data_IF_976509869680
#
_entry.id   IF_976509869680
#
_cell.length_a   1.000
_cell.length_b   1.000
_cell.length_c   1.000
_cell.angle_alpha   90.00
_cell.angle_beta   90.00
_cell.angle_gamma   90.00
#
_symmetry.space_group_name_H-M   'P 1'
#
loop_
_entity.id
_entity.type
_entity.pdbx_description
1 polymer ?
#
# COMPACT_ATOMS: atom_id res chain seq x y z
N UNK A 1 6.66 8.69 -16.85
CA UNK A 1 6.00 8.89 -15.98
C UNK A 1 5.17 9.79 -15.79
N UNK A 2 3.38 9.74 -15.56
CA UNK A 2 2.50 10.68 -15.59
C UNK A 2 2.09 10.98 -13.98
N UNK A 3 1.98 12.07 -13.50
CA UNK A 3 1.00 12.30 -12.50
C UNK A 3 0.47 13.76 -12.73
N UNK A 4 -0.82 13.00 -12.14
CA UNK A 4 -2.18 14.24 -12.39
C UNK A 4 -3.04 14.28 -11.18
N UNK A 5 -3.47 15.23 -10.53
CA UNK A 5 -4.10 15.85 -9.50
C UNK A 5 -4.99 16.25 -10.03
N UNK A 6 -6.51 16.36 -9.42
CA UNK A 6 -8.26 16.43 -9.30
C UNK A 6 -8.56 17.04 -8.36
N UNK A 7 -7.76 18.10 -7.85
CA UNK A 7 -8.02 18.80 -6.44
C UNK A 7 -9.52 19.37 -6.02
N UNK A 8 -10.47 19.45 -6.81
CA UNK A 8 -11.88 19.78 -7.22
C UNK A 8 -12.36 18.15 -6.31
N UNK A 9 -12.04 17.28 -7.19
CA UNK A 9 -12.61 16.15 -7.25
C UNK A 9 -11.95 14.74 -5.48
N UNK A 10 -10.59 15.61 -5.25
CA UNK A 10 -9.69 14.58 -4.15
C UNK A 10 -9.35 13.65 -4.66
N UNK A 11 -9.05 14.12 -6.11
CA UNK A 11 -8.45 12.52 -6.59
C UNK A 11 -6.83 13.05 -7.03
N UNK A 12 -6.12 11.72 -6.82
CA UNK A 12 -4.51 11.46 -7.43
C UNK A 12 -4.44 10.33 -8.68
N UNK A 13 -4.02 10.67 -9.44
CA UNK A 13 -3.79 9.77 -10.34
C UNK A 13 -2.12 9.31 -10.70
N UNK A 14 -1.58 8.39 -11.05
CA UNK A 14 -0.22 8.10 -10.62
C UNK A 14 -0.39 6.77 -12.09
N UNK A 15 0.06 7.13 -13.41
CA UNK A 15 0.77 6.62 -14.58
C UNK A 15 2.22 6.01 -14.56
N UNK A 16 2.89 4.79 -14.42
CA UNK A 16 3.91 4.40 -14.67
C UNK A 16 4.20 2.94 -15.42
N UNK A 17 4.86 3.13 -16.80
CA UNK A 17 5.38 1.62 -17.50
C UNK A 17 6.47 1.43 -17.26
N UNK A 18 6.39 -0.08 -17.51
CA UNK A 18 7.56 -0.42 -16.92
C UNK A 18 7.99 -1.78 -18.22
N UNK A 19 9.78 -1.85 -18.49
CA UNK A 19 10.13 -2.94 -19.24
C UNK A 19 9.84 -4.30 -18.63
N UNK A 20 9.15 -4.82 -18.14
CA UNK A 20 8.36 -6.16 -17.52
C UNK A 20 7.15 -6.83 -18.07
N UNK A 21 7.04 -8.04 -17.68
CA UNK A 21 5.36 -9.11 -18.16
C UNK A 21 4.67 -8.26 -16.98
N UNK A 22 3.22 -8.07 -17.29
CA UNK A 22 2.16 -8.52 -16.01
C UNK A 22 2.15 -8.91 -15.41
N UNK A 23 2.52 -10.23 -15.75
CA UNK A 23 2.58 -10.97 -13.95
C UNK A 23 3.96 -10.56 -12.87
N UNK A 24 4.84 -10.01 -13.34
CA UNK A 24 5.67 -9.48 -12.80
C UNK A 24 5.60 -8.02 -12.16
N UNK A 25 4.92 -7.34 -12.79
CA UNK A 25 3.99 -6.43 -11.97
C UNK A 25 3.29 -6.72 -10.95
N UNK A 26 2.02 -7.44 -11.26
CA UNK A 26 1.08 -8.12 -10.54
C UNK A 26 2.02 -8.78 -9.18
N UNK A 27 3.26 -9.31 -9.18
CA UNK A 27 3.82 -9.94 -8.24
C UNK A 27 4.19 -9.23 -7.15
N UNK A 28 4.83 -7.83 -8.01
CA UNK A 28 5.62 -6.74 -7.34
C UNK A 28 4.41 -6.02 -6.23
N UNK A 29 3.18 -5.83 -6.53
CA UNK A 29 2.05 -5.53 -5.61
C UNK A 29 1.08 -6.77 -4.66
N UNK A 30 1.27 -7.62 -5.16
CA UNK A 30 0.94 -9.09 -4.69
C UNK A 30 1.70 -9.90 -3.18
N UNK A 31 2.29 -10.00 -3.25
CA UNK A 31 3.55 -10.53 -2.29
C UNK A 31 4.10 -9.22 -1.77
N UNK A 32 4.28 -9.83 -0.21
CA UNK A 32 5.01 -8.90 0.52
C UNK A 32 6.19 -8.68 0.98
N UNK A 33 6.47 -9.50 0.32
CA UNK A 33 8.47 -9.88 0.42
C UNK A 33 9.16 -8.66 -0.46
N UNK A 34 8.10 -8.65 -2.35
CA UNK A 34 8.55 -7.62 -2.78
C UNK A 34 8.31 -6.52 -2.67
N UNK A 35 7.14 -6.28 -2.13
CA UNK A 35 6.62 -4.94 -1.86
C UNK A 35 7.15 -4.47 -0.89
N UNK A 36 7.35 -5.13 -0.09
CA UNK A 36 8.84 -4.59 1.18
C UNK A 36 10.17 -3.76 0.72
N UNK A 37 10.00 -3.86 -0.34
CA UNK A 37 11.37 -3.27 -0.98
C UNK A 37 11.40 -2.30 -2.05
N UNK A 38 10.11 -2.02 -1.69
CA UNK A 38 9.70 -0.56 -2.77
C UNK A 38 8.48 0.25 -2.06
N UNK A 39 7.45 -0.38 -1.23
CA UNK A 39 6.29 0.16 -0.69
C UNK A 39 6.58 1.77 -0.13
N UNK A 40 7.60 1.52 0.63
CA UNK A 40 7.72 2.83 1.71
C UNK A 40 9.19 3.88 1.09
N UNK A 41 8.71 5.80 0.98
CA UNK A 41 9.71 5.84 0.52
C UNK A 41 11.06 6.35 1.43
N UNK A 42 12.18 6.24 0.54
CA UNK A 42 13.38 5.91 0.97
C UNK A 42 13.65 7.79 2.14
N UNK A 43 14.25 7.38 3.01
CA UNK A 43 14.92 6.52 4.35
C UNK A 43 13.82 5.49 4.76
N UNK A 44 12.61 5.32 4.57
CA UNK A 44 11.97 4.45 5.32
C UNK A 44 12.00 3.20 4.66
N UNK A 45 11.53 2.46 5.29
CA UNK A 45 11.27 0.45 5.15
C UNK A 45 9.60 0.36 5.41
N UNK A 46 9.39 -0.39 4.42
CA UNK A 46 7.92 -1.07 5.06
C UNK A 46 8.22 -2.27 5.30
N UNK A 47 7.73 -2.87 6.30
CA UNK A 47 7.72 -3.92 7.26
C UNK A 47 6.22 -4.76 7.20
N UNK A 48 5.80 -5.95 6.55
CA UNK A 48 4.50 -6.46 6.43
C UNK A 48 4.23 -7.22 7.71
N UNK A 49 3.34 -6.63 8.45
CA UNK A 49 2.96 -7.81 9.77
C UNK A 49 2.28 -9.09 9.17
N UNK A 50 1.43 -9.20 8.43
CA UNK A 50 0.05 -9.82 7.51
C UNK A 50 -0.28 -9.31 6.98
N UNK A 51 -0.76 -10.23 5.60
CA UNK A 51 -1.11 -10.14 4.44
C UNK A 51 -1.98 -11.29 3.76
N UNK A 52 -3.58 -11.13 3.20
CA UNK A 52 -4.28 -11.95 2.98
C UNK A 52 -5.23 -11.22 1.90
N UNK A 53 -3.97 -11.83 0.65
CA UNK A 53 -4.61 -11.15 -0.68
C UNK A 53 -5.86 -11.83 -1.39
N UNK A 54 -6.88 -11.46 -0.61
CA UNK A 54 -8.15 -11.98 -1.84
C UNK A 54 -9.33 -11.10 -1.44
N UNK A 55 -10.15 -11.17 -1.92
CA UNK A 55 -11.31 -10.15 -1.45
C UNK A 55 -12.11 -10.57 -0.24
N UNK A 56 -12.00 -9.08 0.66
CA UNK A 56 -12.01 -8.80 2.25
C UNK A 56 -11.11 -9.55 2.89
N UNK A 57 -10.15 -9.98 2.14
CA UNK A 57 -8.57 -10.09 2.85
C UNK A 57 -8.19 -8.55 3.12
N UNK A 58 -6.79 -8.27 4.01
CA UNK A 58 -6.20 -6.99 4.30
C UNK A 58 -4.49 -7.65 4.44
N UNK A 59 -3.88 -6.42 4.13
CA UNK A 59 -2.80 -6.27 4.28
C UNK A 59 -2.16 -4.88 5.56
N UNK A 60 -1.72 -5.78 6.61
CA UNK A 60 -1.46 -4.69 7.19
C UNK A 60 0.58 -4.78 7.77
N UNK A 61 0.63 -3.24 7.51
CA UNK A 61 2.41 -3.09 7.23
C UNK A 61 2.41 -1.85 8.55
N UNK A 62 3.82 -1.89 8.71
CA UNK A 62 4.80 -0.68 9.35
C UNK A 62 5.37 0.04 8.53
N UNK A 63 5.41 1.24 8.57
CA UNK A 63 6.65 1.92 8.06
C UNK A 63 7.53 2.32 9.12
N UNK A 64 8.80 1.94 8.56
CA UNK A 64 9.52 2.38 9.82
C UNK A 64 11.12 3.01 9.27
N UNK A 65 11.09 3.93 10.22
CA UNK A 65 11.73 5.49 10.15
C UNK A 65 13.20 5.06 10.58
N UNK A 66 14.11 5.75 9.87
CA UNK A 66 15.36 5.88 10.23
C UNK A 66 15.70 5.55 11.47
N UNK A 67 15.20 6.21 12.22
CA UNK A 67 14.99 6.58 13.67
C UNK A 67 14.63 5.41 14.42
N UNK A 68 13.85 4.26 14.03
CA UNK A 68 13.07 3.37 14.30
C UNK A 68 11.62 3.44 14.59
N UNK A 69 10.94 4.88 14.14
CA UNK A 69 9.98 5.38 14.50
C UNK A 69 9.40 4.41 13.64
N UNK A 70 7.72 3.68 13.95
CA UNK A 70 7.04 2.60 13.28
C UNK A 70 5.79 3.28 13.19
N UNK A 71 4.99 3.49 11.78
CA UNK A 71 3.61 4.25 11.64
C UNK A 71 3.01 3.54 10.84
N UNK A 72 2.24 2.80 11.13
CA UNK A 72 1.18 1.71 10.99
C UNK A 72 -0.18 1.70 9.62
N UNK A 73 0.06 0.98 8.63
CA UNK A 73 -1.19 1.68 7.81
C UNK A 73 -2.05 0.00 7.57
N UNK A 74 -2.77 -0.32 6.98
CA UNK A 74 -3.66 -1.03 6.80
C UNK A 74 -4.55 -0.82 5.47
N UNK A 75 -4.31 -2.14 4.33
CA UNK A 75 -5.33 -1.66 3.03
C UNK A 75 -6.05 -2.52 3.30
N UNK A 76 -7.45 -2.64 3.25
CA UNK A 76 -8.50 -3.54 3.30
C UNK A 76 -9.15 -4.24 1.55
N UNK A 77 -8.60 -5.20 1.08
CA UNK A 77 -8.63 -5.29 -0.41
C UNK A 77 -10.25 -5.47 -0.83
N UNK A 78 -11.00 -4.85 -1.49
CA UNK A 78 -12.23 -5.00 -1.73
C UNK A 78 -12.61 -5.75 -3.53
N UNK A 79 -11.83 -5.75 -4.52
CA UNK A 79 -12.31 -6.43 -5.49
C UNK A 79 -10.83 -6.72 -6.14
N UNK A 80 -10.74 -8.03 -6.74
CA UNK A 80 -9.36 -8.80 -7.58
C UNK A 80 -9.79 -9.16 -8.59
N UNK A 81 -8.97 -8.60 -9.85
CA UNK A 81 -9.17 -9.21 -10.88
C UNK A 81 -7.42 -9.52 -11.68
N UNK A 82 -7.44 -11.23 -11.35
CA UNK A 82 -6.10 -11.28 -11.25
C UNK A 82 -5.13 -11.23 -12.42
N UNK A 83 -3.92 -10.66 -12.35
CA UNK A 83 -2.85 -9.55 -13.46
C UNK A 83 -3.80 -8.98 -14.18
N UNK A 84 -4.42 -8.28 -13.79
CA UNK A 84 -5.37 -6.82 -14.29
C UNK A 84 -5.15 -6.11 -13.35
N UNK A 85 -6.22 -5.89 -11.98
CA UNK A 85 -6.13 -5.13 -10.98
C UNK A 85 -6.91 -6.02 -9.63
N UNK A 86 -6.42 -4.68 -8.94
CA UNK A 86 -7.02 -4.82 -7.44
C UNK A 86 -7.64 -3.42 -6.85
N UNK A 87 -8.83 -2.83 -6.15
CA UNK A 87 -8.90 -2.09 -5.26
C UNK A 87 -9.28 -2.70 -4.03
N UNK A 88 -8.88 -1.59 -3.10
CA UNK A 88 -8.72 -1.54 -1.79
C UNK A 88 -9.17 0.21 -1.46
N UNK A 89 -9.27 -0.61 0.38
CA UNK A 89 -9.47 1.08 1.14
C UNK A 89 -7.51 1.20 2.01
N UNK A 90 -7.26 2.02 1.58
CA UNK A 90 -6.14 2.46 2.11
C UNK A 90 -6.13 3.68 3.31
N UNK A 91 -5.49 2.92 4.84
CA UNK A 91 -6.56 3.53 6.14
C UNK A 91 -5.04 3.60 7.24
N UNK A 92 -4.60 4.71 8.07
CA UNK A 92 -3.90 4.34 9.37
C UNK A 92 -4.41 3.60 9.86
N UNK A 93 -3.77 3.01 10.89
CA UNK A 93 -4.48 2.34 11.66
C UNK A 93 -3.43 2.30 13.20
N UNK A 94 -3.49 1.42 14.07
CA UNK A 94 -2.43 1.31 15.27
C UNK A 94 -1.67 0.25 15.00
N UNK A 95 -1.41 -0.28 15.61
CA UNK A 95 -0.23 -1.54 15.96
C UNK A 95 -0.97 -3.08 15.75
N UNK A 96 -2.16 -2.84 16.01
CA UNK A 96 -3.12 -3.90 15.62
C UNK A 96 -4.02 -4.11 14.49
N UNK A 97 -3.59 -3.01 14.17
CA UNK A 97 -4.52 -2.69 12.61
C UNK A 97 -6.22 -2.05 12.78
N UNK A 98 -6.42 -1.64 14.14
CA UNK A 98 -7.29 -0.81 14.38
C UNK A 98 -7.25 0.35 13.47
N UNK A 99 -7.98 0.62 12.72
CA UNK A 99 -8.44 1.77 11.48
C UNK A 99 -8.27 2.86 12.64
N UNK A 100 -7.84 4.03 12.40
CA UNK A 100 -7.34 5.23 13.58
C UNK A 100 -8.26 6.65 12.44
N UNK A 101 -9.57 6.80 12.78
CA UNK A 101 -10.11 7.92 11.93
C UNK A 101 -9.53 9.31 12.24
N UNK A 102 -8.76 9.70 12.83
CA UNK A 102 -7.72 10.61 13.61
C UNK A 102 -6.37 10.95 12.84
N UNK A 103 -6.16 11.93 12.53
CA UNK A 103 -4.68 11.71 11.74
C UNK A 103 -3.44 11.49 12.77
N UNK A 104 -2.41 11.20 12.66
CA UNK A 104 -1.47 10.97 13.61
C UNK A 104 -0.99 12.47 14.31
N UNK A 105 -0.76 12.89 15.26
CA UNK A 105 -0.36 14.14 15.68
C UNK A 105 -1.78 15.07 16.46
N UNK A 106 -3.07 14.98 15.88
CA UNK A 106 -4.10 15.32 16.78
C UNK A 106 -4.33 15.22 17.96
#
# INVERSE_FOLDING_TARGET
>A
MEFNKDLKNKKIYVKREFNASPEDVWNAWTNSELLDQWWAPKPWKAKTKSMDFREGGSWLYAMVGPDGTENFARVDYEKINPYKSFAGYDSFCDKKGNINTEPPGM
#
